data_IF_791046300664
#
_entry.id   IF_791046300664
#
_cell.length_a   1.000
_cell.length_b   1.000
_cell.length_c   1.000
_cell.angle_alpha   90.00
_cell.angle_beta   90.00
_cell.angle_gamma   90.00
#
_symmetry.space_group_name_H-M   'P 1'
#
loop_
_entity.id
_entity.type
_entity.pdbx_description
1 polymer ?
#
# COMPACT_ATOMS: atom_id res chain seq x y z
N UNK A 1 32.29 15.14 13.66
CA UNK A 1 31.22 13.76 13.88
C UNK A 1 30.01 14.20 14.47
N UNK A 2 29.81 15.15 15.10
CA UNK A 2 28.50 15.60 15.33
C UNK A 2 27.47 16.10 14.30
N UNK A 3 28.04 16.87 13.09
CA UNK A 3 27.34 17.29 12.20
C UNK A 3 26.77 16.19 11.12
N UNK A 4 27.58 15.35 11.25
CA UNK A 4 27.16 13.96 10.26
C UNK A 4 25.62 13.44 10.61
N UNK A 5 25.91 13.37 12.26
CA UNK A 5 24.95 12.98 12.78
C UNK A 5 23.28 13.80 12.67
N UNK A 6 24.09 15.45 12.94
CA UNK A 6 22.58 16.41 12.60
C UNK A 6 22.46 16.66 11.26
N UNK A 7 23.01 16.11 10.09
CA UNK A 7 22.81 15.85 8.54
C UNK A 7 22.11 15.03 8.54
N UNK A 8 22.24 13.56 9.08
CA UNK A 8 21.40 12.70 9.16
C UNK A 8 20.25 12.75 9.39
N UNK A 9 20.10 13.16 10.36
CA UNK A 9 18.72 13.35 11.50
C UNK A 9 17.60 14.38 10.49
N UNK A 10 18.48 15.28 10.38
CA UNK A 10 17.98 16.36 9.06
C UNK A 10 16.82 15.49 7.70
N UNK A 11 17.77 14.89 6.88
CA UNK A 11 17.50 14.04 6.24
C UNK A 11 16.30 13.05 6.36
N UNK A 12 17.00 12.67 7.24
CA UNK A 12 15.64 11.42 7.83
C UNK A 12 14.07 12.39 8.42
N UNK A 13 14.10 13.44 9.39
CA UNK A 13 12.81 13.96 9.38
C UNK A 13 12.87 14.72 7.93
N UNK A 14 13.02 15.09 6.73
CA UNK A 14 12.56 15.68 5.50
C UNK A 14 11.90 14.72 5.01
N UNK A 15 12.43 13.48 5.32
CA UNK A 15 11.85 12.30 4.42
C UNK A 15 10.68 11.28 4.77
N UNK A 16 10.67 11.48 5.98
CA UNK A 16 9.22 11.04 7.29
C UNK A 16 8.40 12.22 6.74
N UNK A 17 8.78 13.82 7.00
CA UNK A 17 7.59 14.58 6.07
C UNK A 17 6.79 14.68 4.81
N UNK A 18 8.02 14.40 3.65
CA UNK A 18 7.44 14.22 2.26
C UNK A 18 6.57 13.05 2.50
N UNK A 19 7.31 12.00 2.81
CA UNK A 19 6.11 11.07 3.24
C UNK A 19 5.14 11.01 3.64
N UNK A 20 4.96 11.25 4.32
CA UNK A 20 3.56 11.70 5.13
C UNK A 20 2.30 12.94 4.40
N UNK A 21 3.02 13.62 4.14
CA UNK A 21 2.58 14.72 2.92
C UNK A 21 1.69 13.90 1.96
N UNK A 22 2.44 13.37 1.39
CA UNK A 22 1.85 12.11 0.09
C UNK A 22 1.02 10.76 0.52
N UNK A 23 0.54 10.61 1.53
CA UNK A 23 -0.54 10.06 2.44
C UNK A 23 -1.63 10.35 2.28
N UNK A 24 -1.92 11.90 1.85
CA UNK A 24 -3.26 12.60 2.70
C UNK A 24 -3.71 12.50 1.34
N UNK A 25 -3.56 12.08 0.11
CA UNK A 25 -4.64 11.77 -1.18
C UNK A 25 -5.12 10.80 -1.23
N UNK A 26 -6.37 10.03 -0.76
CA UNK A 26 -7.38 9.44 -1.28
C UNK A 26 -8.35 8.67 -0.30
N UNK A 27 -9.27 9.61 0.67
CA UNK A 27 -10.56 8.94 0.74
C UNK A 27 -11.24 9.85 0.28
N UNK A 28 -11.58 8.99 -1.01
CA UNK A 28 -12.54 8.77 -1.84
C UNK A 28 -13.21 7.43 -1.87
N UNK A 29 -14.85 7.97 -0.77
CA UNK A 29 -15.80 7.00 -0.03
C UNK A 29 -16.31 5.97 -0.99
N UNK A 30 -16.04 5.88 -2.67
CA UNK A 30 -16.60 5.15 -3.59
C UNK A 30 -15.64 4.46 -4.23
N UNK A 31 -14.36 4.19 -3.96
CA UNK A 31 -14.21 3.11 -3.73
C UNK A 31 -13.45 1.73 -3.11
N UNK A 32 -12.88 0.36 -3.11
CA UNK A 32 -12.70 -0.72 -3.12
C UNK A 32 -11.97 -0.55 -1.62
N UNK A 33 -12.05 -1.18 -0.78
CA UNK A 33 -10.87 -1.16 0.61
C UNK A 33 -9.86 -1.30 -0.09
N UNK A 34 -8.94 -0.70 0.76
CA UNK A 34 -7.22 -0.48 0.58
C UNK A 34 -6.71 -1.15 1.68
N UNK A 35 -5.67 -2.13 1.78
CA UNK A 35 -4.95 -2.32 3.27
C UNK A 35 -4.00 -0.82 2.97
N UNK A 36 -3.54 -1.31 4.40
CA UNK A 36 -2.40 0.03 4.71
C UNK A 36 -0.73 -0.21 4.17
N UNK A 37 -0.63 0.60 3.38
CA UNK A 37 0.63 0.45 2.84
C UNK A 37 1.51 1.60 2.93
N UNK A 38 2.83 1.15 3.06
CA UNK A 38 4.26 2.05 3.03
C UNK A 38 4.23 3.04 2.18
N UNK A 39 5.08 4.16 2.39
CA UNK A 39 5.30 4.97 1.32
C UNK A 39 6.23 4.52 0.10
N UNK A 40 5.83 4.70 -0.74
CA UNK A 40 6.94 4.27 -2.01
C UNK A 40 6.57 2.86 -2.72
N UNK A 41 6.88 1.94 -1.49
CA UNK A 41 7.05 0.45 -1.95
C UNK A 41 4.80 0.23 -1.77
N UNK A 42 4.23 0.75 -0.92
CA UNK A 42 2.78 0.13 -0.77
C UNK A 42 2.80 -0.95 -0.37
N UNK A 43 1.62 -2.14 -0.72
CA UNK A 43 1.71 -3.16 0.00
C UNK A 43 2.43 -4.56 -0.57
N UNK A 44 3.41 -3.82 -1.54
CA UNK A 44 4.54 -4.87 -1.76
C UNK A 44 5.09 -5.53 -0.71
N UNK A 45 5.08 -5.18 0.47
CA UNK A 45 5.47 -5.69 1.82
C UNK A 45 4.85 -6.83 2.34
N UNK A 46 3.21 -6.77 1.91
CA UNK A 46 2.21 -7.88 2.18
C UNK A 46 1.93 -8.93 0.99
N UNK A 47 2.65 -9.15 0.08
CA UNK A 47 2.70 -9.67 -1.41
C UNK A 47 4.31 -10.43 -0.98
N UNK A 48 4.17 -12.12 -0.27
CA UNK A 48 5.17 -13.09 -0.01
C UNK A 48 5.27 -13.69 -1.18
N UNK A 49 6.49 -14.80 -1.34
CA UNK A 49 6.41 -15.74 -2.47
C UNK A 49 5.35 -16.40 -3.31
N UNK A 50 4.28 -16.76 -2.04
CA UNK A 50 2.88 -17.31 -2.45
C UNK A 50 2.58 -16.23 -2.61
N UNK A 51 2.32 -15.39 -3.54
CA UNK A 51 1.16 -14.26 -4.17
C UNK A 51 -0.01 -14.83 -4.11
N UNK A 52 -0.78 -15.92 -4.71
CA UNK A 52 -1.58 -16.48 -4.42
C UNK A 52 -2.70 -16.43 -3.17
N UNK A 53 -1.66 -17.16 -1.75
CA UNK A 53 -1.98 -17.11 -0.60
C UNK A 53 -2.03 -15.25 0.45
N UNK A 54 -1.16 -15.12 0.35
CA UNK A 54 -1.18 -13.69 0.24
C UNK A 54 -1.72 -12.47 0.39
N UNK A 55 -2.38 -12.84 -0.80
CA UNK A 55 -3.96 -12.25 -1.84
C UNK A 55 -5.03 -13.07 -0.69
N UNK A 56 -5.35 -13.95 -1.02
CA UNK A 56 -6.60 -14.37 -0.32
C UNK A 56 -6.62 -14.03 1.14
N UNK A 57 -5.26 -14.13 1.71
CA UNK A 57 -5.37 -13.77 3.05
C UNK A 57 -6.14 -12.14 3.25
N UNK A 58 -5.82 -11.48 2.66
CA UNK A 58 -5.80 -9.88 1.97
C UNK A 58 -7.69 -10.18 1.84
N UNK A 59 -8.32 -10.60 0.70
CA UNK A 59 -9.22 -10.63 0.65
C UNK A 59 -10.26 -11.10 1.78
N UNK A 60 -9.90 -12.22 2.69
CA UNK A 60 -10.46 -12.30 3.80
C UNK A 60 -10.87 -11.41 4.72
N UNK A 61 -9.56 -10.57 4.91
CA UNK A 61 -9.33 -9.66 5.75
C UNK A 61 -10.27 -8.21 5.33
N UNK A 62 -10.19 -7.85 3.91
CA UNK A 62 -10.88 -6.28 3.07
C UNK A 62 -11.77 -7.04 2.62
N UNK A 63 -12.27 -7.90 1.59
CA UNK A 63 -13.21 -8.44 1.29
C UNK A 63 -12.54 -8.59 -0.32
N UNK A 64 -13.55 -9.09 -1.27
CA UNK A 64 -13.44 -9.77 -2.24
C UNK A 64 -13.22 -8.57 -3.68
N UNK A 65 -13.09 -7.39 -3.64
CA UNK A 65 -12.45 -6.43 -4.03
C UNK A 65 -11.90 -5.90 -3.54
N UNK A 66 -10.79 -5.26 -3.72
CA UNK A 66 -9.76 -4.53 -2.76
C UNK A 66 -8.78 -3.78 -3.28
N UNK A 67 -8.30 -2.49 -3.11
CA UNK A 67 -7.17 -2.03 -4.19
C UNK A 67 -5.72 -2.04 -3.13
N UNK A 68 -5.01 -2.29 -4.41
CA UNK A 68 -3.61 -2.62 -3.81
C UNK A 68 -2.24 -1.31 -4.66
N UNK A 69 -1.33 -1.32 -3.88
CA UNK A 69 -0.09 -0.31 -4.17
C UNK A 69 0.68 -0.88 -4.55
N UNK A 70 1.52 -1.62 -6.08
CA UNK A 70 2.68 -2.76 -5.73
C UNK A 70 3.60 -1.61 -6.32
N UNK A 71 4.49 -0.81 -5.45
CA UNK A 71 5.33 0.37 -5.35
C UNK A 71 4.26 1.75 -5.90
N UNK A 72 5.02 1.86 -7.75
CA UNK A 72 3.82 2.88 -7.52
C UNK A 72 2.74 2.33 -8.74
N UNK A 73 2.36 1.16 -8.96
CA UNK A 73 1.49 0.52 -9.86
C UNK A 73 0.18 0.60 -8.98
N UNK A 74 -0.75 0.72 -9.47
CA UNK A 74 -2.34 0.84 -8.52
C UNK A 74 -2.56 -0.48 -9.09
N UNK A 75 -2.85 -1.73 -8.50
CA UNK A 75 -3.83 -2.87 -8.66
C UNK A 75 -5.01 -2.47 -7.92
N UNK A 76 -6.26 -3.36 -8.46
CA UNK A 76 -7.04 -3.97 -8.13
C UNK A 76 -7.32 -5.58 -8.00
N UNK A 77 -7.38 -6.50 -6.70
CA UNK A 77 -7.74 -7.72 -6.78
C UNK A 77 -9.40 -8.04 -6.31
N UNK A 78 -9.22 -9.20 -7.37
CA UNK A 78 -10.49 -9.55 -7.45
C UNK A 78 -10.24 -11.40 -7.08
N UNK A 79 -11.34 -11.59 -5.97
CA UNK A 79 -11.05 -12.85 -5.55
C UNK A 79 -12.14 -13.54 -5.24
N UNK A 80 -13.33 -13.59 -5.72
CA UNK A 80 -14.56 -14.13 -6.04
C UNK A 80 -14.51 -14.19 -8.08
N UNK A 81 -15.28 -15.60 -8.27
CA UNK A 81 -15.84 -15.34 -9.53
C UNK A 81 -17.04 -15.12 -9.72
N UNK A 82 -17.82 -14.37 -8.89
CA UNK A 82 -18.96 -13.83 -9.28
C UNK A 82 -18.47 -11.83 -9.64
N UNK A 83 -17.17 -11.90 -8.70
CA UNK A 83 -16.67 -10.22 -8.97
C UNK A 83 -16.00 -10.48 -10.56
N UNK A 84 -15.17 -11.49 -10.42
CA UNK A 84 -14.58 -11.68 -11.85
C UNK A 84 -15.16 -11.55 -12.70
N UNK A 85 -16.46 -12.65 -12.71
CA UNK A 85 -17.23 -11.99 -13.54
C UNK A 85 -17.95 -11.32 -14.25
N UNK A 86 -18.12 -10.22 -13.39
CA UNK A 86 -18.73 -8.69 -13.36
C UNK A 86 -17.74 -7.17 -14.00
N UNK A 87 -16.56 -8.38 -13.94
CA UNK A 87 -15.30 -7.43 -14.56
C UNK A 87 -15.07 -7.13 -16.00
#
# INVERSE_FOLDING_TARGET
>A
MADIWLLSLLFLITFLVLTAFKRSKRQNHRKAPSPPGFPIIGNLHQIRELQHQSLWNLSKKYGPVMHLKLGKVPAVVLSSSDTARQA
#
